data_IF_933471031210
#
_entry.id   IF_933471031210
#
_cell.length_a   1.000
_cell.length_b   1.000
_cell.length_c   1.000
_cell.angle_alpha   90.00
_cell.angle_beta   90.00
_cell.angle_gamma   90.00
#
_symmetry.space_group_name_H-M   'P 1'
#
loop_
_entity.id
_entity.type
_entity.pdbx_description
1 polymer ?
#
# COMPACT_ATOMS: atom_id res chain seq x y z
N UNK A 1 -6.52 4.66 0.63
CA UNK A 1 -5.06 4.24 0.36
C UNK A 1 -5.07 4.39 -1.11
N UNK A 2 -3.98 5.21 -1.79
CA UNK A 2 -3.77 5.36 -3.22
C UNK A 2 -2.49 4.71 -3.77
N UNK A 3 -2.94 3.52 -5.58
CA UNK A 3 -1.63 3.24 -5.63
C UNK A 3 -2.08 3.73 -7.23
N UNK A 4 -1.00 4.26 -7.99
CA UNK A 4 -0.69 4.01 -8.85
C UNK A 4 -0.03 2.92 -10.01
N UNK A 5 0.05 2.49 -11.03
CA UNK A 5 0.73 1.85 -11.92
C UNK A 5 1.10 3.22 -12.94
N UNK A 6 1.68 2.56 -14.12
CA UNK A 6 2.10 3.16 -15.32
C UNK A 6 1.16 3.56 -15.96
N UNK A 7 -0.12 2.60 -15.93
CA UNK A 7 -0.88 2.65 -16.82
C UNK A 7 -2.56 3.48 -16.29
N UNK A 8 -2.31 3.00 -14.77
CA UNK A 8 -3.86 2.78 -14.28
C UNK A 8 -3.65 3.46 -12.86
N UNK A 9 -5.03 4.24 -12.07
CA UNK A 9 -4.46 4.95 -11.43
C UNK A 9 -5.73 3.89 -10.37
N UNK A 10 -5.62 3.64 -9.31
CA UNK A 10 -6.48 2.68 -7.73
C UNK A 10 -6.52 3.72 -6.71
N UNK A 11 -7.98 3.75 -6.36
CA UNK A 11 -8.46 4.56 -4.95
C UNK A 11 -8.96 3.23 -4.04
N UNK A 12 -7.93 2.76 -2.99
CA UNK A 12 -8.53 1.26 -1.78
C UNK A 12 -9.44 2.08 -1.22
N UNK A 13 -10.33 1.83 -0.69
CA UNK A 13 -11.56 1.77 0.46
C UNK A 13 -10.74 0.61 1.65
N UNK A 14 -9.87 1.46 2.60
CA UNK A 14 -8.68 0.77 3.43
C UNK A 14 -9.69 0.75 4.85
N UNK A 15 -10.80 1.34 4.75
CA UNK A 15 -12.10 0.88 5.88
C UNK A 15 -12.95 -0.22 5.92
N UNK A 16 -13.32 -0.28 4.26
CA UNK A 16 -14.15 -1.31 4.00
C UNK A 16 -13.21 -2.76 3.73
N UNK A 17 -12.10 -2.61 3.54
CA UNK A 17 -11.08 -3.86 3.27
C UNK A 17 -10.62 -3.95 4.28
N UNK A 18 -10.28 -3.56 5.60
CA UNK A 18 -9.41 -3.28 6.39
C UNK A 18 -8.73 -4.87 6.80
N UNK A 19 -9.23 -5.84 6.81
CA UNK A 19 -8.67 -7.57 6.86
C UNK A 19 -8.14 -7.96 5.88
N UNK A 20 -8.72 -7.91 4.95
CA UNK A 20 -7.93 -8.32 3.26
C UNK A 20 -6.97 -7.79 3.16
N UNK A 21 -6.47 -6.46 3.85
CA UNK A 21 -5.24 -5.57 2.92
C UNK A 21 -4.09 -6.30 2.99
N UNK A 22 -4.03 -7.11 4.42
CA UNK A 22 -2.39 -8.13 4.36
C UNK A 22 -2.18 -9.02 2.78
N UNK A 23 -3.01 -9.25 1.98
CA UNK A 23 -2.64 -9.61 0.73
C UNK A 23 -1.81 -9.15 -0.15
N UNK A 24 -1.57 -7.43 0.23
CA UNK A 24 -0.85 -6.31 -0.42
C UNK A 24 0.46 -6.80 -0.10
N UNK A 25 0.75 -7.28 1.12
CA UNK A 25 2.22 -8.02 1.25
C UNK A 25 3.00 -8.11 0.17
N UNK A 26 2.78 -9.36 -0.50
CA UNK A 26 3.13 -9.75 -1.83
C UNK A 26 3.25 -9.38 -2.99
N UNK A 27 2.91 -7.60 -3.09
CA UNK A 27 4.03 -6.89 -3.73
C UNK A 27 4.83 -5.34 -3.21
N UNK A 28 4.19 -4.97 -1.52
CA UNK A 28 4.64 -4.63 -0.96
C UNK A 28 6.22 -4.44 -0.53
N UNK A 29 6.75 -5.56 -0.42
CA UNK A 29 7.47 -6.60 0.43
C UNK A 29 8.44 -7.25 -0.50
N UNK A 30 8.13 -7.53 -1.99
CA UNK A 30 8.58 -7.97 -3.23
C UNK A 30 9.90 -7.12 -3.20
N UNK A 31 10.95 -7.21 -3.39
CA UNK A 31 12.47 -6.57 -3.35
C UNK A 31 12.58 -6.22 -4.99
N UNK A 32 12.14 -7.21 -6.09
CA UNK A 32 12.11 -6.84 -7.34
C UNK A 32 10.98 -5.55 -7.81
N UNK A 33 9.71 -5.24 -6.85
CA UNK A 33 9.09 -4.26 -7.41
C UNK A 33 9.46 -3.10 -6.47
N UNK A 34 9.83 -1.90 -7.00
CA UNK A 34 10.11 -0.26 -6.20
C UNK A 34 8.86 -0.03 -6.05
N UNK A 35 8.35 0.64 -4.78
CA UNK A 35 7.40 1.11 -4.15
C UNK A 35 8.07 2.69 -3.91
N UNK A 36 7.24 3.82 -4.76
CA UNK A 36 7.64 5.10 -4.70
C UNK A 36 6.65 5.88 -3.82
N UNK A 37 7.11 6.71 -2.93
CA UNK A 37 6.39 7.46 -1.82
C UNK A 37 6.96 8.49 -1.58
N UNK A 38 5.96 9.77 -1.36
CA UNK A 38 6.89 10.94 -0.73
C UNK A 38 6.65 11.48 0.70
N UNK A 39 7.99 11.45 1.42
CA UNK A 39 7.06 11.19 2.86
C UNK A 39 6.63 10.09 3.46
N UNK A 40 7.32 9.40 3.08
CA UNK A 40 6.58 7.85 3.60
C UNK A 40 6.82 7.43 5.41
N UNK A 41 7.35 8.20 6.04
CA UNK A 41 7.90 7.78 7.41
C UNK A 41 6.64 7.77 8.12
N UNK A 42 5.73 8.51 8.05
CA UNK A 42 4.22 8.03 8.92
C UNK A 42 3.50 6.95 7.69
N UNK A 43 3.42 6.85 6.69
CA UNK A 43 2.90 5.70 5.87
C UNK A 43 3.04 4.84 6.15
N UNK A 44 4.68 4.27 6.69
CA UNK A 44 5.40 3.12 6.57
C UNK A 44 4.65 2.71 8.19
N UNK A 45 4.34 3.25 9.37
CA UNK A 45 4.55 3.11 10.69
C UNK A 45 2.53 2.67 10.43
N UNK A 46 1.64 3.28 9.52
CA UNK A 46 -0.23 3.12 9.84
C UNK A 46 -0.10 2.01 9.25
N UNK A 47 0.93 1.27 7.63
CA UNK A 47 1.06 0.33 6.97
C UNK A 47 1.10 -0.90 8.43
N UNK A 48 2.23 -0.60 8.89
CA UNK A 48 2.07 -1.59 9.87
C UNK A 48 1.75 -1.96 11.40
N UNK A 49 0.69 0.02 11.65
CA UNK A 49 -0.39 -0.43 12.46
C UNK A 49 -1.88 -0.59 12.19
N UNK A 50 -2.33 -1.02 10.78
CA UNK A 50 -3.28 -0.67 10.87
C UNK A 50 -3.96 -2.19 9.69
N UNK A 51 -2.83 -2.83 9.19
CA UNK A 51 -3.10 -4.01 8.16
C UNK A 51 -2.32 -4.85 8.28
#
# INVERSE_FOLDING_TARGET
MQISSRTEDFLIDTLALRDELSILNNVFTNPKVLKVFHGADWDVEWLQKDF
#
